data_IF_433373417332
#
_entry.id   IF_433373417332
#
_cell.length_a   1.000
_cell.length_b   1.000
_cell.length_c   1.000
_cell.angle_alpha   90.00
_cell.angle_beta   90.00
_cell.angle_gamma   90.00
#
_symmetry.space_group_name_H-M   'P 1'
#
loop_
_entity.id
_entity.type
_entity.pdbx_description
1 polymer ?
#
# COMPACT_ATOMS: atom_id res chain seq x y z
N UNK A 1 -42.85 3.54 28.19
CA UNK A 1 -42.79 4.71 28.17
C UNK A 1 -43.51 5.59 27.05
N UNK A 2 -44.51 6.54 27.71
CA UNK A 2 -45.71 6.96 26.30
C UNK A 2 -45.00 7.79 25.45
N UNK A 3 -45.33 7.81 24.58
CA UNK A 3 -45.23 8.20 23.23
C UNK A 3 -45.99 8.98 22.55
N UNK A 4 -46.17 10.30 22.57
CA UNK A 4 -47.39 10.89 22.23
C UNK A 4 -47.87 10.45 20.85
N UNK A 5 -49.42 10.43 20.53
CA UNK A 5 -49.72 10.03 19.43
C UNK A 5 -50.44 11.25 18.24
N UNK A 6 -49.67 12.32 18.86
CA UNK A 6 -50.39 13.47 17.96
C UNK A 6 -48.80 14.70 17.33
N UNK A 7 -48.26 13.68 16.56
CA UNK A 7 -46.76 14.83 16.04
C UNK A 7 -46.90 14.43 14.75
N UNK A 8 -47.78 15.41 13.31
CA UNK A 8 -47.76 15.32 12.11
C UNK A 8 -46.40 14.81 11.89
N UNK A 9 -46.73 13.75 10.32
CA UNK A 9 -45.66 12.57 9.92
C UNK A 9 -44.81 13.55 8.85
N UNK A 10 -44.49 15.12 9.72
CA UNK A 10 -43.54 15.75 8.83
C UNK A 10 -42.02 15.22 9.01
N UNK A 11 -41.14 15.09 8.21
CA UNK A 11 -39.80 14.99 7.78
C UNK A 11 -39.02 15.82 8.66
N UNK A 12 -37.83 15.62 9.30
CA UNK A 12 -36.77 16.69 9.08
C UNK A 12 -36.08 17.07 8.19
N UNK A 13 -36.33 18.78 8.05
CA UNK A 13 -35.43 19.26 6.93
C UNK A 13 -33.91 19.64 7.44
N UNK A 14 -32.69 19.38 6.48
CA UNK A 14 -31.59 19.89 7.18
C UNK A 14 -30.86 20.87 5.88
N UNK A 15 -30.67 22.11 6.05
CA UNK A 15 -30.66 22.74 4.88
C UNK A 15 -29.15 23.56 5.27
N UNK A 16 -28.15 22.79 4.36
CA UNK A 16 -26.79 23.35 4.54
C UNK A 16 -26.18 22.58 5.92
N UNK A 17 -26.53 21.65 5.95
CA UNK A 17 -26.05 20.73 7.10
C UNK A 17 -26.87 21.35 8.67
N UNK A 18 -27.91 22.00 8.30
CA UNK A 18 -28.41 22.89 9.95
C UNK A 18 -30.05 22.37 9.95
N UNK A 19 -29.99 21.82 10.84
CA UNK A 19 -31.71 20.83 11.20
C UNK A 19 -32.54 21.86 11.33
N UNK A 20 -33.69 21.91 10.13
CA UNK A 20 -34.92 22.82 10.97
C UNK A 20 -36.05 22.31 10.75
N UNK A 21 -37.61 22.87 10.83
CA UNK A 21 -38.90 21.99 11.03
C UNK A 21 -39.20 22.63 9.58
N UNK A 22 -39.06 23.60 9.25
CA UNK A 22 -39.59 24.00 8.50
C UNK A 22 -38.68 24.86 6.71
N UNK A 23 -38.80 24.92 5.52
CA UNK A 23 -38.20 25.29 4.40
C UNK A 23 -38.96 26.38 3.43
N UNK A 24 -39.95 26.54 4.01
CA UNK A 24 -40.74 27.62 3.11
C UNK A 24 -40.28 28.78 2.84
N UNK A 25 -39.22 29.20 3.74
CA UNK A 25 -38.54 30.58 3.47
C UNK A 25 -37.46 30.06 2.37
N UNK A 26 -36.75 29.33 2.13
CA UNK A 26 -36.23 29.17 0.75
C UNK A 26 -36.79 29.22 -0.44
N UNK A 27 -36.29 29.82 -1.36
CA UNK A 27 -36.79 29.98 -2.76
C UNK A 27 -36.15 29.15 -3.62
N UNK A 28 -36.96 28.44 -4.41
CA UNK A 28 -36.93 27.32 -5.50
C UNK A 28 -35.28 27.67 -6.26
N UNK A 29 -35.12 28.90 -6.87
CA UNK A 29 -33.98 29.26 -7.48
C UNK A 29 -32.74 29.42 -6.79
N UNK A 30 -33.08 28.90 -5.50
CA UNK A 30 -31.31 28.95 -4.26
C UNK A 30 -31.25 27.78 -4.30
N UNK A 31 -31.93 26.59 -4.36
CA UNK A 31 -31.79 25.23 -4.32
C UNK A 31 -31.33 24.62 -5.28
N UNK A 32 -29.64 23.82 -4.56
CA UNK A 32 -28.61 23.55 -5.48
C UNK A 32 -29.19 21.93 -5.83
N UNK A 33 -29.53 21.04 -4.59
CA UNK A 33 -29.86 19.63 -4.61
C UNK A 33 -31.04 19.10 -3.09
N UNK A 34 -31.71 18.56 -3.89
CA UNK A 34 -32.67 17.75 -2.48
C UNK A 34 -32.56 16.41 -2.27
N UNK A 35 -31.85 15.90 -1.18
CA UNK A 35 -31.58 14.42 -0.79
C UNK A 35 -32.95 14.39 -0.14
N UNK A 36 -33.28 12.99 -0.29
CA UNK A 36 -34.63 12.25 0.77
C UNK A 36 -33.86 11.05 0.85
N UNK A 37 -33.77 10.72 2.71
CA UNK A 37 -33.41 10.01 3.53
C UNK A 37 -34.19 8.94 4.12
N UNK A 38 -34.49 8.02 3.87
CA UNK A 38 -35.97 7.46 4.10
C UNK A 38 -35.44 6.13 4.89
N UNK A 39 -33.98 5.06 5.04
CA UNK A 39 -33.76 4.16 5.40
C UNK A 39 -33.29 4.29 7.14
N UNK A 40 -33.30 3.27 8.02
CA UNK A 40 -33.28 3.45 9.20
C UNK A 40 -31.75 3.77 9.28
N UNK A 41 -30.62 3.32 8.34
CA UNK A 41 -29.21 4.16 8.49
C UNK A 41 -28.83 5.30 8.23
N UNK A 42 -29.72 5.97 7.34
CA UNK A 42 -29.67 7.69 6.99
C UNK A 42 -30.28 8.33 8.24
N UNK A 43 -31.32 8.06 8.52
CA UNK A 43 -31.81 8.43 9.92
C UNK A 43 -31.24 8.45 10.80
N UNK A 44 -30.23 7.36 10.96
CA UNK A 44 -29.74 7.67 12.52
C UNK A 44 -28.83 8.46 12.86
N UNK A 45 -28.08 9.46 11.90
CA UNK A 45 -27.35 10.08 11.86
C UNK A 45 -28.01 11.71 12.70
N UNK A 46 -29.51 11.68 12.46
CA UNK A 46 -30.47 12.86 12.84
C UNK A 46 -31.13 12.21 14.62
N UNK A 47 -31.17 11.02 14.57
CA UNK A 47 -31.47 10.67 16.15
C UNK A 47 -33.44 10.81 15.98
N UNK A 48 -33.62 10.48 16.95
CA UNK A 48 -35.19 10.56 17.32
C UNK A 48 -35.69 11.74 16.55
N UNK A 49 -34.73 12.90 15.73
CA UNK A 49 -36.15 13.72 15.12
C UNK A 49 -36.19 13.58 13.45
N UNK A 50 -35.36 12.30 12.92
CA UNK A 50 -35.15 11.79 11.77
C UNK A 50 -36.09 10.47 11.54
N UNK A 51 -36.95 9.88 12.38
CA UNK A 51 -37.44 9.07 12.92
C UNK A 51 -38.43 9.00 11.37
N UNK A 52 -38.96 10.32 11.01
CA UNK A 52 -39.52 10.08 9.98
C UNK A 52 -39.63 10.64 8.40
N UNK A 53 -38.21 10.18 8.47
CA UNK A 53 -37.70 10.47 7.00
C UNK A 53 -36.73 11.91 7.37
N UNK A 54 -35.65 12.07 6.60
CA UNK A 54 -35.23 13.24 6.37
C UNK A 54 -34.48 13.56 5.30
N UNK A 55 -35.16 14.99 4.98
CA UNK A 55 -34.68 15.83 3.86
C UNK A 55 -34.13 16.77 3.46
N UNK A 56 -32.84 16.74 3.22
CA UNK A 56 -31.27 17.52 2.60
C UNK A 56 -31.69 18.59 1.84
N UNK A 57 -31.54 19.72 1.99
CA UNK A 57 -31.71 20.51 1.02
C UNK A 57 -30.37 21.58 0.81
N UNK A 58 -29.40 21.38 -0.34
CA UNK A 58 -28.32 22.07 -0.41
C UNK A 58 -28.42 23.70 -1.00
N UNK A 59 -28.53 24.54 -0.58
CA UNK A 59 -28.58 26.11 -1.22
C UNK A 59 -26.85 26.39 -2.21
N UNK A 60 -27.69 27.12 -3.25
CA UNK A 60 -26.82 27.78 -4.06
C UNK A 60 -25.69 28.95 -3.22
N UNK A 61 -24.74 29.13 -3.30
CA UNK A 61 -23.65 30.37 -3.08
C UNK A 61 -23.23 31.25 -4.11
N UNK A 62 -23.88 32.26 -3.63
CA UNK A 62 -22.94 33.24 -4.89
C UNK A 62 -21.66 33.33 -4.95
N UNK A 63 -21.19 32.53 -5.52
CA UNK A 63 -19.65 32.90 -5.95
C UNK A 63 -18.76 31.21 -5.81
N UNK A 64 -18.98 30.16 -6.34
CA UNK A 64 -18.25 29.22 -6.54
C UNK A 64 -18.52 27.77 -5.42
N UNK A 65 -18.61 26.69 -6.28
CA UNK A 65 -19.24 25.71 -5.70
C UNK A 65 -18.23 25.23 -4.00
N UNK A 66 -18.94 25.20 -3.40
CA UNK A 66 -18.99 24.66 -2.00
C UNK A 66 -19.28 23.63 -1.71
N UNK A 67 -19.71 22.22 -2.82
CA UNK A 67 -19.48 20.90 -2.95
C UNK A 67 -18.85 20.82 -1.23
N UNK A 68 -19.46 20.46 -0.51
CA UNK A 68 -19.42 19.27 0.88
C UNK A 68 -20.12 18.11 0.55
N UNK A 69 -19.02 17.23 -0.61
CA UNK A 69 -19.56 15.68 -0.88
C UNK A 69 -19.40 15.13 0.47
N UNK A 70 -20.82 15.53 1.24
CA UNK A 70 -21.24 14.43 2.07
C UNK A 70 -21.54 12.85 1.28
N UNK A 71 -20.67 11.97 1.35
CA UNK A 71 -20.47 10.90 0.55
C UNK A 71 -21.41 10.28 1.79
N UNK A 72 -22.72 10.16 0.85
CA UNK A 72 -23.93 9.04 1.53
C UNK A 72 -23.46 7.67 0.53
N UNK A 73 -23.03 7.00 1.31
CA UNK A 73 -22.44 5.51 1.08
C UNK A 73 -23.96 5.08 1.21
N UNK A 74 -24.88 4.88 0.11
CA UNK A 74 -25.47 4.18 0.29
C UNK A 74 -25.23 2.88 -0.64
N UNK A 75 -24.87 2.23 0.41
CA UNK A 75 -24.41 0.63 0.04
C UNK A 75 -25.92 -0.17 -0.22
N UNK A 76 -25.96 -0.21 -1.18
CA UNK A 76 -27.36 -1.35 -2.04
C UNK A 76 -25.97 -2.51 -2.63
N UNK A 77 -26.89 -3.12 -0.94
CA UNK A 77 -25.68 -4.29 -0.84
C UNK A 77 -25.83 -5.27 -1.90
N UNK A 78 -25.71 -5.21 -3.34
CA UNK A 78 -25.82 -6.38 -4.27
C UNK A 78 -25.44 -5.29 -5.30
N UNK A 79 -25.51 -4.47 -6.01
CA UNK A 79 -24.72 -3.69 -7.18
C UNK A 79 -23.70 -2.10 -6.94
N UNK A 80 -22.90 -2.52 -7.93
CA UNK A 80 -22.00 -1.34 -8.08
C UNK A 80 -22.32 -0.60 -9.30
N UNK A 81 -22.38 0.48 -9.45
CA UNK A 81 -23.01 1.39 -10.50
C UNK A 81 -21.54 2.61 -10.81
N UNK A 82 -21.13 1.99 -12.70
CA UNK A 82 -19.82 2.86 -12.73
C UNK A 82 -20.57 3.68 -13.86
N UNK A 83 -20.03 5.27 -13.56
CA UNK A 83 -19.90 5.80 -14.94
C UNK A 83 -19.12 6.18 -15.39
N UNK A 84 -19.26 6.03 -16.84
CA UNK A 84 -17.55 5.52 -17.66
C UNK A 84 -17.85 7.27 -18.17
N UNK A 85 -16.93 7.69 -17.27
CA UNK A 85 -16.22 9.32 -17.86
C UNK A 85 -16.63 9.85 -19.67
N UNK A 86 -15.58 9.12 -20.36
CA UNK A 86 -15.55 9.19 -21.43
C UNK A 86 -17.07 8.43 -22.53
N UNK A 87 -17.66 9.11 -23.32
CA UNK A 87 -17.97 8.13 -24.40
C UNK A 87 -17.60 7.45 -25.40
N UNK A 88 -17.34 5.97 -25.24
CA UNK A 88 -16.89 4.92 -26.20
C UNK A 88 -17.65 4.55 -27.42
N UNK A 89 -16.99 3.82 -28.34
CA UNK A 89 -17.80 3.19 -29.03
C UNK A 89 -17.34 1.98 -29.20
N UNK A 90 -18.59 1.32 -29.18
CA UNK A 90 -18.32 -0.38 -28.75
C UNK A 90 -18.49 -0.72 -30.20
N UNK A 91 -17.48 -1.29 -30.78
CA UNK A 91 -17.98 -1.99 -32.07
C UNK A 91 -18.85 -3.63 -32.14
N UNK A 92 -20.01 -3.30 -32.77
CA UNK A 92 -21.23 -4.33 -33.16
C UNK A 92 -20.20 -5.62 -33.62
N UNK A 93 -19.56 -6.49 -32.98
CA UNK A 93 -18.85 -8.02 -33.40
C UNK A 93 -18.86 -8.55 -32.81
N UNK A 94 -18.58 -10.04 -32.79
CA UNK A 94 -18.33 -11.16 -32.10
C UNK A 94 -16.77 -11.23 -30.97
N UNK A 95 -16.85 -9.68 -30.82
CA UNK A 95 -15.21 -10.04 -30.21
C UNK A 95 -15.58 -9.42 -28.86
N UNK A 96 -14.75 -9.56 -28.29
CA UNK A 96 -14.49 -9.28 -26.53
C UNK A 96 -14.36 -7.87 -26.47
N UNK A 97 -14.55 -6.85 -25.95
CA UNK A 97 -14.15 -5.17 -25.99
C UNK A 97 -13.72 -4.66 -24.28
N UNK A 98 -12.48 -4.38 -24.45
CA UNK A 98 -12.56 -4.29 -23.35
C UNK A 98 -12.63 -2.29 -22.79
N UNK A 99 -13.81 -1.56 -22.07
CA UNK A 99 -14.01 -0.44 -21.66
C UNK A 99 -13.26 0.33 -21.00
N UNK A 100 -12.86 1.40 -20.75
CA UNK A 100 -11.88 2.06 -19.69
C UNK A 100 -12.92 2.87 -19.05
N UNK A 101 -13.58 2.36 -17.74
CA UNK A 101 -14.53 3.30 -17.13
C UNK A 101 -14.02 4.51 -16.36
N UNK A 102 -13.25 4.39 -15.82
CA UNK A 102 -11.65 5.49 -15.10
C UNK A 102 -10.63 5.37 -15.31
N UNK A 103 -10.52 6.50 -15.37
CA UNK A 103 -8.67 6.77 -15.41
C UNK A 103 -8.29 7.64 -14.47
N UNK A 104 -7.33 7.65 -13.63
CA UNK A 104 -7.31 8.33 -12.58
C UNK A 104 -5.33 8.62 -12.86
N UNK A 105 -4.57 9.33 -12.20
CA UNK A 105 -3.41 9.81 -12.21
C UNK A 105 -3.19 10.06 -10.90
N UNK A 106 -2.06 9.23 -10.28
CA UNK A 106 -1.40 9.06 -8.77
C UNK A 106 -0.15 9.47 -9.01
N UNK A 107 0.25 10.14 -7.78
CA UNK A 107 1.38 10.34 -7.63
C UNK A 107 2.00 8.97 -6.88
N UNK A 108 3.29 8.84 -7.45
CA UNK A 108 3.91 7.77 -7.17
C UNK A 108 5.73 8.12 -6.93
N UNK A 109 5.94 7.21 -5.76
CA UNK A 109 7.04 7.14 -5.89
C UNK A 109 7.62 5.96 -6.41
N UNK A 110 8.89 5.55 -6.65
CA UNK A 110 9.23 4.40 -7.33
C UNK A 110 11.00 3.83 -5.93
N UNK A 111 11.07 2.86 -6.02
CA UNK A 111 12.49 2.18 -5.41
C UNK A 111 12.45 1.06 -5.80
N UNK A 112 13.85 0.19 -5.29
CA UNK A 112 14.27 -0.88 -5.78
C UNK A 112 14.15 -1.95 -4.53
N UNK A 113 13.62 -2.97 -4.64
CA UNK A 113 13.71 -3.83 -3.60
C UNK A 113 14.20 -5.06 -3.75
N UNK A 114 15.78 -5.82 -2.98
CA UNK A 114 16.14 -6.98 -2.90
C UNK A 114 16.09 -7.94 -1.85
N UNK A 115 16.11 -8.84 -1.91
CA UNK A 115 16.22 -9.64 -1.06
C UNK A 115 17.63 -10.84 -1.41
N UNK A 116 19.00 -10.62 -1.41
CA UNK A 116 19.65 -11.56 -2.00
C UNK A 116 19.78 -12.94 -1.64
N UNK A 117 19.57 -13.07 -0.06
CA UNK A 117 19.06 -14.67 0.45
C UNK A 117 18.28 -15.23 -0.21
N UNK A 118 17.18 -14.72 -0.83
CA UNK A 118 15.73 -15.44 -1.19
C UNK A 118 15.98 -15.34 -2.99
N UNK A 119 16.60 -14.23 -3.64
CA UNK A 119 16.74 -14.21 -5.16
C UNK A 119 17.31 -13.09 -5.70
N UNK A 120 18.63 -13.10 -6.14
CA UNK A 120 19.62 -12.49 -7.07
C UNK A 120 18.99 -11.11 -7.48
N UNK A 121 17.82 -10.85 -7.63
CA UNK A 121 16.98 -9.96 -8.24
C UNK A 121 16.15 -8.86 -7.49
N UNK A 122 16.22 -7.52 -8.65
CA UNK A 122 15.90 -6.36 -7.95
C UNK A 122 14.88 -6.01 -8.66
N UNK A 123 13.50 -6.09 -7.47
CA UNK A 123 12.09 -5.55 -7.94
C UNK A 123 11.88 -4.13 -7.71
N UNK A 124 11.11 -3.30 -8.75
CA UNK A 124 10.65 -2.40 -8.95
C UNK A 124 9.27 -2.31 -8.45
N UNK A 125 9.25 -1.60 -6.94
CA UNK A 125 8.17 -1.35 -6.34
C UNK A 125 7.95 0.39 -6.66
N UNK A 126 6.30 0.67 -6.96
CA UNK A 126 5.89 1.73 -7.20
C UNK A 126 4.69 1.82 -5.95
N UNK A 127 4.96 3.03 -4.91
CA UNK A 127 4.51 3.95 -3.74
C UNK A 127 4.02 4.34 -4.05
N UNK A 128 2.45 4.06 -4.28
CA UNK A 128 1.47 5.17 -4.21
C UNK A 128 0.76 5.88 -3.02
N UNK A 129 0.82 6.61 -2.99
CA UNK A 129 0.01 8.13 -1.90
C UNK A 129 -1.11 8.28 -2.26
N UNK A 130 -1.78 8.51 -1.58
CA UNK A 130 -3.22 8.92 -1.87
C UNK A 130 -4.60 8.15 -2.53
N UNK A 131 -4.28 6.69 -2.74
CA UNK A 131 -4.75 6.11 -3.29
C UNK A 131 -6.03 5.93 -2.79
N UNK A 132 -6.57 5.98 -1.73
CA UNK A 132 -7.99 5.75 -1.22
C UNK A 132 -8.59 6.94 -1.83
N UNK A 133 -8.06 8.16 -2.11
CA UNK A 133 -9.35 9.09 -2.85
C UNK A 133 -9.50 8.69 -4.47
N UNK A 134 -9.44 7.59 -4.68
CA UNK A 134 -9.23 7.17 -6.20
C UNK A 134 -10.22 5.90 -6.24
N UNK A 135 -11.73 5.90 -5.14
CA UNK A 135 -12.25 4.94 -5.34
C UNK A 135 -11.24 3.64 -6.27
N UNK A 136 -10.53 3.12 -6.25
CA UNK A 136 -9.62 1.97 -6.43
C UNK A 136 -10.17 0.44 -6.34
N UNK A 137 -10.63 0.19 -7.49
CA UNK A 137 -10.90 -1.60 -7.28
C UNK A 137 -10.02 -2.55 -6.47
N UNK A 138 -10.47 -3.23 -5.42
CA UNK A 138 -9.44 -4.43 -5.02
C UNK A 138 -9.86 -5.23 -6.25
N UNK A 139 -8.36 -5.84 -6.52
CA UNK A 139 -8.52 -7.27 -7.42
C UNK A 139 -7.02 -6.89 -8.58
N UNK A 140 -7.07 -8.11 -9.42
CA UNK A 140 -6.01 -8.23 -10.38
C UNK A 140 -5.54 -6.97 -11.30
N UNK A 141 -4.14 -6.87 -11.39
CA UNK A 141 -4.37 -5.07 -12.17
C UNK A 141 -3.12 -5.98 -13.13
N UNK A 142 -3.28 -5.44 -14.81
CA UNK A 142 -2.15 -5.67 -15.39
C UNK A 142 -1.14 -4.40 -15.37
N UNK A 143 0.15 -4.41 -15.26
CA UNK A 143 1.19 -3.72 -15.42
C UNK A 143 2.01 -3.65 -16.18
N UNK A 144 2.20 -1.93 -16.56
CA UNK A 144 2.81 -1.61 -17.56
C UNK A 144 3.51 -0.62 -17.38
N UNK A 145 5.51 -0.83 -17.87
CA UNK A 145 6.03 0.14 -17.94
C UNK A 145 6.67 0.18 -19.22
N UNK A 146 6.91 1.98 -19.00
CA UNK A 146 7.26 2.59 -20.27
C UNK A 146 6.28 1.64 -21.72
N UNK A 147 5.25 1.49 -21.20
CA UNK A 147 3.86 1.36 -22.25
C UNK A 147 4.75 -0.09 -22.91
N UNK A 148 5.39 -1.05 -22.16
CA UNK A 148 5.18 -2.58 -22.06
C UNK A 148 4.77 -3.41 -20.93
N UNK A 149 4.12 -4.14 -21.33
CA UNK A 149 3.44 -5.18 -20.27
C UNK A 149 4.35 -5.71 -19.52
N UNK A 150 4.49 -5.55 -18.11
CA UNK A 150 5.40 -6.39 -17.38
C UNK A 150 5.56 -7.13 -16.50
N UNK A 151 3.93 -7.59 -16.31
CA UNK A 151 3.15 -8.81 -15.58
C UNK A 151 1.61 -7.80 -14.79
N UNK A 152 1.29 -9.22 -13.56
CA UNK A 152 0.14 -8.72 -13.17
C UNK A 152 0.32 -8.58 -11.40
N UNK A 153 -0.24 -7.51 -10.72
CA UNK A 153 -0.35 -7.19 -9.75
C UNK A 153 -1.45 -7.34 -8.97
N UNK A 154 -1.72 -7.54 -7.66
CA UNK A 154 -2.92 -7.47 -6.99
C UNK A 154 -2.79 -6.10 -6.27
N UNK A 155 -4.05 -5.49 -6.59
CA UNK A 155 -4.14 -4.30 -5.80
C UNK A 155 -5.31 -4.61 -4.56
N UNK A 156 -4.81 -4.63 -3.43
CA UNK A 156 -5.26 -4.64 -2.33
C UNK A 156 -5.86 -3.90 -1.51
N UNK A 157 -7.13 -2.76 -1.92
CA UNK A 157 -7.64 -1.91 -1.33
C UNK A 157 -8.12 -1.97 0.20
N UNK A 158 -8.28 -3.07 0.66
CA UNK A 158 -8.80 -3.51 2.08
C UNK A 158 -7.15 -2.86 2.99
N UNK A 159 -6.32 -2.45 2.82
CA UNK A 159 -4.96 -2.06 3.29
C UNK A 159 -5.35 -1.20 4.49
N UNK A 160 -4.93 -0.61 5.66
CA UNK A 160 -4.87 -0.15 6.27
C UNK A 160 -4.10 0.80 6.37
N UNK A 161 -3.17 1.06 4.91
CA UNK A 161 -2.02 2.11 4.96
C UNK A 161 -2.15 2.82 3.73
N UNK A 162 -1.18 4.33 4.10
CA UNK A 162 -1.43 5.31 4.01
C UNK A 162 -0.66 5.06 2.28
N UNK A 163 0.33 4.45 2.06
CA UNK A 163 0.62 4.27 1.24
C UNK A 163 0.76 2.57 0.42
N UNK A 164 -0.33 2.69 -0.84
CA UNK A 164 -0.13 1.32 -1.89
C UNK A 164 1.35 0.78 -2.17
N UNK A 165 1.76 -0.24 -1.91
CA UNK A 165 2.95 -0.78 -2.89
C UNK A 165 2.41 -1.36 -3.70
N UNK A 166 3.03 -1.36 -5.03
CA UNK A 166 2.96 -2.20 -6.47
C UNK A 166 3.91 -2.84 -7.12
N UNK A 167 4.06 -4.33 -7.18
CA UNK A 167 5.56 -4.82 -7.89
C UNK A 167 4.84 -4.66 -9.64
N UNK A 168 5.68 -4.22 -9.83
CA UNK A 168 6.28 -3.79 -11.46
C UNK A 168 7.16 -4.69 -12.35
N UNK A 169 7.49 -6.06 -11.13
CA UNK A 169 8.24 -6.79 -11.46
C UNK A 169 9.86 -6.64 -11.25
N UNK A 170 10.50 -7.85 -11.70
CA UNK A 170 11.79 -7.72 -11.76
C UNK A 170 12.57 -6.74 -12.86
N UNK A 171 13.66 -6.09 -13.07
CA UNK A 171 14.16 -4.99 -13.77
C UNK A 171 15.55 -5.33 -13.77
N UNK A 172 16.14 -6.59 -14.76
CA UNK A 172 17.37 -6.70 -14.99
C UNK A 172 18.30 -5.15 -14.89
N UNK A 173 18.38 -3.79 -15.21
CA UNK A 173 19.09 -3.05 -15.16
C UNK A 173 19.37 -2.15 -13.71
N UNK A 174 19.10 -3.40 -12.59
CA UNK A 174 19.58 -3.10 -11.38
C UNK A 174 20.06 -4.79 -11.41
N UNK A 175 21.53 -4.99 -10.76
CA UNK A 175 22.09 -6.11 -11.05
C UNK A 175 22.27 -5.80 -9.30
N UNK A 176 22.24 -7.08 -8.69
CA UNK A 176 22.16 -7.33 -7.40
C UNK A 176 23.24 -8.95 -7.61
N UNK A 177 24.27 -9.55 -6.40
CA UNK A 177 24.61 -10.71 -6.79
C UNK A 177 25.36 -10.78 -5.27
N UNK A 178 25.07 -11.95 -4.68
CA UNK A 178 25.21 -12.22 -3.21
C UNK A 178 26.63 -13.40 -3.65
N UNK A 179 27.55 -13.20 -2.85
CA UNK A 179 28.40 -14.19 -3.09
C UNK A 179 28.95 -14.20 -1.56
N UNK A 180 29.49 -15.23 -1.39
CA UNK A 180 29.93 -16.33 0.04
C UNK A 180 31.53 -15.85 -0.07
N UNK A 181 32.23 -14.95 0.36
CA UNK A 181 33.85 -14.79 0.38
C UNK A 181 34.26 -15.95 1.09
N UNK A 182 35.09 -16.80 0.00
CA UNK A 182 35.46 -18.16 0.65
C UNK A 182 36.71 -17.54 1.21
N UNK A 183 36.95 -17.38 2.39
CA UNK A 183 38.29 -17.64 3.10
C UNK A 183 38.55 -17.17 4.51
N UNK A 184 37.13 -17.24 5.09
CA UNK A 184 37.11 -16.87 6.46
C UNK A 184 36.63 -17.94 7.56
N UNK A 185 35.83 -19.64 6.79
CA UNK A 185 35.69 -19.98 7.78
C UNK A 185 37.28 -20.68 8.50
N UNK A 186 37.80 -19.89 9.30
CA UNK A 186 38.70 -20.59 9.97
C UNK A 186 37.66 -20.83 11.43
N UNK A 187 37.74 -22.37 11.72
CA UNK A 187 37.41 -22.87 12.59
C UNK A 187 38.38 -22.46 13.71
N UNK A 188 38.51 -21.77 14.92
CA UNK A 188 38.95 -21.97 15.46
C UNK A 188 38.83 -22.62 16.71
N UNK A 189 39.31 -23.63 17.37
CA UNK A 189 38.75 -24.04 18.28
C UNK A 189 38.94 -22.96 19.60
N UNK A 190 38.69 -22.64 20.68
CA UNK A 190 38.16 -22.07 21.72
C UNK A 190 38.07 -22.58 22.39
N UNK A 191 38.26 -23.21 23.47
CA UNK A 191 38.05 -24.25 24.17
C UNK A 191 37.46 -25.33 23.64
N UNK A 192 36.17 -25.79 24.37
CA UNK A 192 35.31 -26.30 24.07
C UNK A 192 34.06 -26.34 23.20
N UNK A 193 34.63 -25.11 22.58
CA UNK A 193 33.56 -24.51 21.65
C UNK A 193 33.84 -24.40 20.22
N UNK A 194 33.26 -24.56 18.89
CA UNK A 194 34.06 -24.02 17.92
C UNK A 194 33.81 -22.48 17.41
N UNK A 195 34.56 -21.59 16.74
CA UNK A 195 33.93 -20.78 16.28
C UNK A 195 33.87 -20.76 14.98
N UNK A 196 33.36 -20.45 13.89
CA UNK A 196 32.86 -20.42 12.31
C UNK A 196 32.55 -18.76 11.84
N UNK A 197 33.42 -18.11 11.57
CA UNK A 197 33.13 -16.95 10.93
C UNK A 197 33.14 -17.06 9.29
N UNK A 198 31.73 -16.51 8.91
CA UNK A 198 31.06 -16.29 7.75
C UNK A 198 31.01 -14.95 7.12
N UNK A 199 31.33 -14.71 6.06
CA UNK A 199 30.81 -13.51 5.06
C UNK A 199 29.99 -13.52 4.14
N UNK A 200 29.52 -12.82 3.69
CA UNK A 200 28.50 -12.63 2.23
C UNK A 200 29.11 -11.10 1.82
N UNK A 201 29.34 -11.12 0.60
CA UNK A 201 29.69 -9.78 -0.13
C UNK A 201 27.90 -9.44 -0.85
N UNK A 202 27.54 -8.73 -0.97
CA UNK A 202 25.98 -8.01 -1.62
C UNK A 202 26.94 -7.13 -2.48
N UNK A 203 26.84 -7.21 -3.93
CA UNK A 203 27.15 -6.19 -4.81
C UNK A 203 25.78 -5.84 -5.79
N UNK A 204 25.44 -4.67 -5.58
CA UNK A 204 24.11 -3.85 -6.22
C UNK A 204 24.85 -2.87 -7.36
N UNK A 205 23.83 -2.91 -8.16
CA UNK A 205 24.79 -2.15 -9.56
C UNK A 205 23.56 -1.09 -10.08
N UNK A 206 23.57 -0.21 -10.56
CA UNK A 206 22.56 0.58 -11.09
C UNK A 206 23.00 1.04 -12.64
N UNK A 207 22.83 0.32 -13.72
CA UNK A 207 23.03 0.30 -14.45
C UNK A 207 22.47 1.59 -16.03
N UNK A 208 21.22 1.88 -15.10
CA UNK A 208 20.50 2.83 -15.73
C UNK A 208 21.83 4.54 -15.49
N UNK A 209 20.99 5.00 -16.64
CA UNK A 209 21.48 6.33 -16.74
C UNK A 209 21.06 7.57 -15.87
N UNK A 210 20.36 7.40 -14.90
CA UNK A 210 19.52 8.04 -14.09
C UNK A 210 19.98 7.75 -12.04
N UNK A 211 19.50 8.55 -11.30
CA UNK A 211 19.66 7.43 -9.64
C UNK A 211 18.11 7.01 -9.79
N UNK A 212 18.64 6.35 -8.90
CA UNK A 212 18.05 4.99 -8.38
C UNK A 212 17.93 5.10 -6.38
N UNK A 213 16.58 4.89 -5.92
CA UNK A 213 17.07 4.36 -4.68
C UNK A 213 16.83 3.06 -4.60
N UNK A 214 17.34 2.37 -3.43
CA UNK A 214 17.25 0.35 -3.32
C UNK A 214 16.85 0.74 -1.91
N UNK A 215 16.08 -0.05 -1.45
CA UNK A 215 16.15 -0.51 -0.07
C UNK A 215 16.66 -2.64 -0.14
N UNK A 216 17.74 -2.34 0.32
CA UNK A 216 18.07 -4.34 0.52
C UNK A 216 17.78 -5.12 1.94
N UNK A 217 17.31 -5.82 1.66
CA UNK A 217 17.38 -7.08 3.02
C UNK A 217 18.00 -7.90 3.35
N UNK A 218 18.70 -8.19 3.80
CA UNK A 218 19.08 -10.11 4.22
C UNK A 218 19.45 -10.68 5.47
N UNK A 219 19.63 -10.90 5.45
CA UNK A 219 19.48 -11.83 7.11
C UNK A 219 21.03 -12.24 7.83
N UNK A 220 20.93 -12.10 9.20
CA UNK A 220 22.01 -13.10 10.14
C UNK A 220 21.30 -13.87 10.55
N UNK A 221 21.39 -15.19 10.91
CA UNK A 221 21.61 -16.49 11.62
C UNK A 221 20.74 -15.57 13.11
N UNK A 222 19.92 -16.09 13.56
CA UNK A 222 19.45 -15.68 14.83
C UNK A 222 19.24 -17.27 15.96
N UNK A 223 19.77 -17.36 16.84
CA UNK A 223 19.98 -18.57 17.67
C UNK A 223 18.98 -18.31 18.60
N UNK A 224 17.98 -19.73 18.22
CA UNK A 224 17.30 -20.01 19.58
C UNK A 224 17.86 -21.25 20.41
N UNK A 225 18.79 -21.64 20.55
CA UNK A 225 19.93 -22.23 21.55
C UNK A 225 20.30 -21.30 22.08
N UNK A 226 20.60 -21.47 23.86
CA UNK A 226 20.92 -21.04 24.54
C UNK A 226 22.66 -21.20 24.24
N UNK A 227 23.12 -22.14 23.78
CA UNK A 227 24.64 -22.90 23.82
C UNK A 227 24.92 -22.32 22.56
N UNK A 228 24.48 -21.97 21.51
CA UNK A 228 24.71 -21.23 20.06
C UNK A 228 24.72 -19.42 20.19
N UNK A 229 26.13 -18.95 19.98
CA UNK A 229 25.67 -17.73 19.71
C UNK A 229 26.45 -16.93 18.34
N UNK A 230 25.60 -16.14 18.16
CA UNK A 230 25.64 -15.05 17.50
C UNK A 230 25.95 -14.07 17.15
N UNK A 231 27.24 -13.37 16.54
CA UNK A 231 27.60 -12.25 16.98
C UNK A 231 28.18 -11.57 15.82
N UNK A 232 27.08 -10.71 15.25
CA UNK A 232 27.45 -9.68 14.12
C UNK A 232 28.85 -9.02 14.06
N UNK A 233 29.93 -8.99 12.81
CA UNK A 233 31.51 -8.53 12.97
C UNK A 233 31.18 -7.17 12.10
N UNK A 234 30.58 -7.07 11.00
CA UNK A 234 30.40 -5.97 10.02
C UNK A 234 29.25 -6.32 9.16
N UNK A 235 28.70 -5.09 9.26
CA UNK A 235 27.35 -5.14 8.45
C UNK A 235 27.34 -3.85 7.12
N UNK A 236 28.44 -3.56 7.22
CA UNK A 236 28.52 -2.02 6.20
C UNK A 236 27.35 -1.01 6.35
N UNK A 237 27.19 -0.42 7.63
CA UNK A 237 26.14 0.31 8.01
C UNK A 237 24.63 -0.15 8.17
N UNK A 238 24.29 -1.94 8.08
CA UNK A 238 22.49 -2.17 7.83
C UNK A 238 22.28 -1.97 9.48
N UNK A 239 21.16 -1.76 8.96
CA UNK A 239 20.31 -1.81 10.25
C UNK A 239 19.81 -3.23 10.66
N UNK A 240 20.22 -3.39 11.90
CA UNK A 240 20.34 -4.81 12.16
C UNK A 240 19.13 -5.01 13.44
N UNK A 241 17.53 -5.92 12.98
CA UNK A 241 16.40 -6.38 13.95
C UNK A 241 16.99 -7.47 14.30
N UNK A 242 17.57 -7.62 15.96
CA UNK A 242 17.86 -8.55 16.60
C UNK A 242 17.49 -9.90 16.72
N UNK A 243 15.56 -9.63 16.70
CA UNK A 243 14.68 -10.84 16.95
C UNK A 243 14.24 -11.94 15.48
N UNK A 244 14.70 -10.90 14.43
CA UNK A 244 14.71 -11.62 13.31
C UNK A 244 15.91 -12.04 12.60
N UNK A 245 16.55 -11.27 12.98
CA UNK A 245 18.12 -11.38 12.01
C UNK A 245 18.38 -10.38 10.78
N UNK A 246 16.96 -9.95 10.93
CA UNK A 246 16.99 -9.10 9.38
C UNK A 246 17.83 -8.36 9.48
N UNK A 247 18.82 -7.56 8.00
CA UNK A 247 19.69 -6.59 7.85
C UNK A 247 19.25 -5.69 6.49
N UNK A 248 18.96 -4.52 6.99
CA UNK A 248 18.30 -3.57 6.28
C UNK A 248 19.46 -2.26 5.62
N UNK A 249 19.25 -2.12 4.59
CA UNK A 249 19.88 -0.83 3.73
C UNK A 249 19.28 -0.17 2.89
N UNK A 250 19.39 0.82 3.47
CA UNK A 250 18.35 2.04 2.17
C UNK A 250 19.83 3.32 1.63
N UNK A 251 19.20 2.65 -0.02
CA UNK A 251 20.61 3.51 -0.49
C UNK A 251 20.15 4.47 -1.46
N UNK A 252 20.86 5.33 -2.12
CA UNK A 252 21.01 5.99 -3.20
C UNK A 252 22.17 5.47 -4.14
N UNK A 253 21.64 5.18 -5.40
CA UNK A 253 22.26 4.84 -6.33
C UNK A 253 22.62 5.62 -7.59
N UNK A 254 23.94 6.67 -7.96
CA UNK A 254 23.89 7.00 -9.01
C UNK A 254 24.08 6.23 -10.04
N UNK A 255 23.91 6.72 -11.73
CA UNK A 255 24.10 6.08 -12.55
C UNK A 255 25.13 5.47 -12.68
N UNK A 256 25.49 3.75 -13.34
CA UNK A 256 26.76 3.20 -13.07
C UNK A 256 27.21 2.95 -12.45
N UNK A 257 26.48 3.51 -10.35
CA UNK A 257 27.33 2.77 -9.64
C UNK A 257 27.24 1.61 -9.00
N UNK A 258 28.16 1.09 -8.51
CA UNK A 258 28.14 -0.04 -7.46
C UNK A 258 28.66 0.07 -6.38
N UNK A 259 27.62 -0.16 -5.46
CA UNK A 259 27.95 -0.17 -4.07
C UNK A 259 27.72 -2.25 -3.31
N UNK A 260 29.17 -2.45 -3.23
CA UNK A 260 29.20 -3.68 -2.42
C UNK A 260 28.98 -3.41 -0.53
N UNK A 261 27.98 -4.64 -0.16
CA UNK A 261 27.89 -4.31 0.76
C UNK A 261 28.72 -5.74 1.63
N UNK A 262 28.60 -5.66 2.56
CA UNK A 262 29.51 -6.60 3.90
C UNK A 262 28.41 -7.64 4.93
N UNK A 263 28.03 -8.66 4.56
CA UNK A 263 27.71 -9.62 5.87
C UNK A 263 28.61 -9.98 6.52
N UNK A 264 28.78 -10.01 7.87
CA UNK A 264 30.05 -10.85 8.63
C UNK A 264 29.31 -10.97 10.06
N UNK A 265 29.33 -12.20 10.23
CA UNK A 265 28.89 -12.65 11.74
C UNK A 265 29.86 -13.65 11.29
N UNK A 266 30.11 -14.24 13.13
CA UNK A 266 30.51 -15.53 13.67
C UNK A 266 29.30 -16.30 14.47
N UNK A 267 29.71 -17.59 13.92
CA UNK A 267 28.50 -18.60 15.15
C UNK A 267 29.98 -19.32 16.21
N UNK A 268 29.57 -19.58 17.16
CA UNK A 268 29.92 -20.13 18.33
C UNK A 268 29.19 -21.19 18.86
N UNK A 269 29.74 -22.50 19.11
CA UNK A 269 28.60 -23.30 19.27
C UNK A 269 29.58 -25.09 19.80
N UNK A 270 28.99 -25.43 20.98
CA UNK A 270 29.43 -27.11 21.21
C UNK A 270 29.97 -27.65 20.03
N UNK A 271 31.79 -28.34 20.49
CA UNK A 271 32.25 -28.91 19.38
C UNK A 271 31.30 -30.44 19.16
N UNK A 272 30.55 -31.09 20.10
CA UNK A 272 29.64 -31.90 19.89
C UNK A 272 28.25 -31.80 19.18
N UNK A 273 28.04 -30.85 19.05
CA UNK A 273 27.19 -30.70 17.83
C UNK A 273 27.18 -30.26 16.58
N UNK A 274 26.59 -30.87 15.94
CA UNK A 274 27.04 -30.66 14.37
C UNK A 274 25.87 -29.21 14.43
N UNK A 275 26.41 -28.67 13.44
CA UNK A 275 25.85 -27.39 12.82
C UNK A 275 25.51 -26.66 11.66
N UNK A 276 24.87 -27.04 10.62
CA UNK A 276 24.91 -26.33 9.33
C UNK A 276 24.87 -24.87 9.12
N UNK A 277 25.81 -24.50 9.00
CA UNK A 277 25.66 -22.69 8.69
C UNK A 277 25.57 -22.64 7.14
N UNK A 278 24.85 -22.61 6.54
CA UNK A 278 24.29 -21.84 5.03
C UNK A 278 23.98 -20.66 5.16
#
# INVERSE_FOLDING_TARGET
GAGSVTGENKPLYVVDGVPREDISYLNQDQIATIDVLKDASATALYGSRGANGVILVTTKTDGGDSYIPLTITSRREVSNEYFVETPQSIQSNNKSSTIVFKETKLNSAFEYQAVPLLSEHAFLIGKLGDWYKTDLLDGEANIYLENSYVGKSYINTEQFTDTLELSFGVDNNISVKREKLTDFSQSQFIGTNRKVTVAYKISIRNNKTYPVTAKITDQVPVSTIKEIQVETIDLTGGMLNNDTGEVNWELELKPNETIDLIIKYSVKYPKDKKVIID
#
